data_IF_983552193577
#
_entry.id   IF_983552193577
#
_cell.length_a   1.000
_cell.length_b   1.000
_cell.length_c   1.000
_cell.angle_alpha   90.00
_cell.angle_beta   90.00
_cell.angle_gamma   90.00
#
_symmetry.space_group_name_H-M   'P 1'
#
loop_
_entity.id
_entity.type
_entity.pdbx_description
1 polymer ?
#
# COMPACT_ATOMS: atom_id res chain seq x y z
N UNK A 1 0.60 -16.98 14.50
CA UNK A 1 1.15 -15.88 13.96
C UNK A 1 0.84 -15.68 15.79
N UNK A 2 1.86 -14.16 16.54
CA UNK A 2 0.98 -13.40 17.17
C UNK A 2 0.33 -12.38 17.37
N UNK A 3 -0.84 -12.77 18.15
CA UNK A 3 -1.91 -12.34 18.51
C UNK A 3 -1.77 -10.46 19.41
N UNK A 4 -1.86 -9.68 18.30
CA UNK A 4 -1.64 -8.16 19.16
C UNK A 4 -3.31 -7.75 19.45
N UNK A 5 -3.54 -7.00 20.35
CA UNK A 5 -4.89 -6.00 20.57
C UNK A 5 -5.51 -4.48 19.84
N UNK A 6 -6.27 -4.31 19.57
CA UNK A 6 -6.38 -2.87 19.65
C UNK A 6 -7.77 -2.54 20.80
N UNK A 7 -7.64 -1.38 21.24
CA UNK A 7 -8.41 -0.62 22.05
C UNK A 7 -9.22 0.19 21.17
N UNK A 8 -10.39 0.08 21.28
CA UNK A 8 -11.49 1.15 20.74
C UNK A 8 -12.36 1.51 21.25
N UNK A 9 -13.21 3.00 21.32
CA UNK A 9 -14.22 3.24 21.67
C UNK A 9 -14.91 3.54 20.83
N UNK A 10 -15.94 3.17 20.46
CA UNK A 10 -17.22 3.91 19.66
C UNK A 10 -18.46 3.57 20.70
N UNK A 11 -19.42 5.15 19.56
CA UNK A 11 -20.90 5.47 19.94
C UNK A 11 -21.47 4.13 19.90
N UNK A 12 -22.58 3.83 20.69
CA UNK A 12 -23.61 2.93 20.61
C UNK A 12 -24.29 2.68 19.55
N UNK A 13 -25.02 4.15 18.43
CA UNK A 13 -25.23 4.09 17.50
C UNK A 13 -24.40 3.51 16.45
N UNK A 14 -22.64 3.64 16.23
CA UNK A 14 -22.11 3.33 15.41
C UNK A 14 -21.90 1.42 15.98
N UNK A 15 -21.78 0.96 16.83
CA UNK A 15 -21.91 -0.42 16.99
C UNK A 15 -22.98 -1.01 16.68
N UNK A 16 -24.59 -0.33 16.92
CA UNK A 16 -25.75 -1.34 16.62
C UNK A 16 -25.91 -0.86 15.25
N UNK A 17 -25.09 -0.01 14.67
CA UNK A 17 -25.08 -0.43 12.89
C UNK A 17 -24.06 -1.41 12.64
N UNK A 18 -22.85 -1.26 13.14
CA UNK A 18 -22.03 -2.85 12.74
C UNK A 18 -22.49 -4.27 13.45
N UNK A 19 -23.15 -4.16 14.14
CA UNK A 19 -24.08 -5.64 14.93
C UNK A 19 -24.80 -6.28 13.84
N UNK A 20 -25.40 -5.47 13.74
CA UNK A 20 -26.28 -4.88 12.06
C UNK A 20 -25.90 -5.86 11.14
N UNK A 21 -24.89 -4.92 10.82
CA UNK A 21 -24.13 -5.49 9.33
C UNK A 21 -23.71 -6.44 9.44
N UNK A 22 -22.98 -6.97 10.70
CA UNK A 22 -22.63 -8.56 10.72
C UNK A 22 -23.80 -9.42 10.72
N UNK A 23 -24.64 -9.33 11.12
CA UNK A 23 -25.77 -10.34 11.51
C UNK A 23 -26.18 -10.60 10.22
N UNK A 24 -26.22 -9.47 9.25
CA UNK A 24 -27.02 -9.03 7.87
C UNK A 24 -25.64 -9.97 6.85
N UNK A 25 -24.37 -10.11 7.12
CA UNK A 25 -23.62 -11.15 6.27
C UNK A 25 -23.07 -12.02 6.99
N UNK A 26 -23.91 -12.65 7.91
CA UNK A 26 -23.93 -14.24 8.28
C UNK A 26 -22.54 -14.15 9.26
N UNK A 27 -22.35 -13.00 9.64
CA UNK A 27 -20.99 -13.37 10.55
C UNK A 27 -21.57 -12.77 12.00
N UNK A 28 -20.93 -14.42 12.82
CA UNK A 28 -21.18 -14.29 13.96
C UNK A 28 -20.32 -13.29 15.48
N UNK A 29 -19.68 -12.20 14.84
CA UNK A 29 -19.22 -11.65 16.32
C UNK A 29 -19.22 -10.41 15.16
N UNK A 30 -19.38 -9.28 16.39
CA UNK A 30 -18.83 -7.82 15.90
C UNK A 30 -17.17 -7.67 15.83
N UNK A 31 -16.31 -8.54 16.70
CA UNK A 31 -15.22 -7.94 16.39
C UNK A 31 -14.55 -9.15 15.03
N UNK A 32 -14.77 -10.33 14.78
CA UNK A 32 -14.69 -10.58 13.48
C UNK A 32 -15.20 -9.64 12.36
N UNK A 33 -16.04 -8.82 12.35
CA UNK A 33 -16.60 -8.19 11.18
C UNK A 33 -15.54 -6.99 11.39
N UNK A 34 -15.59 -6.45 12.19
CA UNK A 34 -14.36 -5.60 12.34
C UNK A 34 -13.07 -5.70 12.02
N UNK A 35 -12.84 -6.92 12.02
CA UNK A 35 -11.47 -7.52 11.52
C UNK A 35 -11.01 -8.00 10.22
N UNK A 36 -12.18 -7.99 9.76
CA UNK A 36 -12.42 -8.41 8.33
C UNK A 36 -12.54 -6.98 7.33
N UNK A 37 -13.13 -6.17 7.88
CA UNK A 37 -12.94 -4.38 7.26
C UNK A 37 -11.32 -3.62 7.49
N UNK A 38 -10.91 -3.95 8.66
CA UNK A 38 -9.75 -3.26 8.40
C UNK A 38 -8.80 -3.93 7.50
N UNK A 39 -8.61 -5.21 7.06
CA UNK A 39 -7.96 -6.32 6.68
C UNK A 39 -8.08 -5.68 5.30
N UNK A 40 -9.55 -5.72 4.69
CA UNK A 40 -9.71 -5.47 3.50
C UNK A 40 -9.32 -3.75 2.98
N UNK A 41 -9.81 -3.15 4.31
CA UNK A 41 -9.27 -1.59 3.74
C UNK A 41 -7.41 -1.70 3.77
N UNK A 42 -7.08 -1.80 4.93
CA UNK A 42 -5.82 -1.90 4.92
C UNK A 42 -5.09 -2.61 3.41
N UNK A 43 -5.45 -3.23 2.77
CA UNK A 43 -5.11 -4.04 1.40
C UNK A 43 -5.54 -3.09 0.47
N UNK A 44 -6.65 -2.63 0.59
CA UNK A 44 -7.01 -1.68 -0.55
C UNK A 44 -6.51 0.04 -0.82
N UNK A 45 -5.41 0.52 0.82
CA UNK A 45 -4.68 1.34 0.74
C UNK A 45 -3.56 1.49 0.86
N UNK A 46 -3.11 0.63 1.08
CA UNK A 46 -1.79 -0.29 0.93
C UNK A 46 -1.77 -0.52 -0.49
N UNK A 47 -2.60 -1.35 -1.41
CA UNK A 47 -2.44 -0.87 -3.32
C UNK A 47 -2.23 0.11 -3.48
N UNK A 48 -2.83 1.23 -3.15
CA UNK A 48 -3.10 2.39 -3.60
C UNK A 48 -2.54 3.22 -3.71
N UNK A 49 -1.01 3.22 -2.28
CA UNK A 49 -0.26 4.17 -2.13
C UNK A 49 1.29 3.42 -2.41
N UNK A 50 0.99 1.98 -3.15
CA UNK A 50 2.35 1.23 -3.34
C UNK A 50 2.49 0.60 -4.96
N UNK A 51 1.22 0.87 -5.42
CA UNK A 51 0.93 0.85 -6.62
C UNK A 51 1.18 1.53 -7.48
N UNK A 52 1.98 2.10 -8.53
CA UNK A 52 1.60 2.71 -9.41
C UNK A 52 0.87 1.71 -10.63
N UNK A 53 -0.38 2.33 -11.29
CA UNK A 53 -0.96 2.05 -11.86
C UNK A 53 -0.08 2.81 -13.29
N UNK A 54 0.62 2.15 -14.49
CA UNK A 54 1.06 1.76 -15.00
C UNK A 54 0.61 1.71 -16.64
N UNK A 55 0.60 3.06 -17.89
CA UNK A 55 0.05 2.28 -18.78
C UNK A 55 0.66 1.10 -19.36
N UNK A 56 -0.12 -0.05 -20.58
CA UNK A 56 0.82 -0.59 -21.18
C UNK A 56 1.56 -0.66 -21.86
N UNK A 57 1.85 0.48 -22.04
CA UNK A 57 3.55 1.09 -23.09
C UNK A 57 3.99 1.21 -21.73
N UNK A 58 4.51 0.79 -20.55
CA UNK A 58 5.50 1.30 -19.85
C UNK A 58 6.70 0.07 -20.03
N UNK A 59 6.17 -1.11 -20.36
CA UNK A 59 6.92 -1.82 -20.49
C UNK A 59 8.00 -1.85 -21.65
N UNK A 60 7.22 -1.13 -22.61
CA UNK A 60 7.76 -1.30 -23.89
C UNK A 60 8.78 0.32 -24.09
N UNK A 61 8.19 1.22 -23.28
CA UNK A 61 8.88 1.97 -22.76
C UNK A 61 9.82 1.89 -22.24
N UNK A 62 10.08 1.17 -21.46
CA UNK A 62 11.51 0.94 -20.55
C UNK A 62 12.31 0.16 -20.86
N UNK A 63 11.80 -0.42 -22.04
CA UNK A 63 12.99 -2.07 -22.79
C UNK A 63 13.51 -0.79 -23.95
N UNK A 64 12.81 -0.09 -24.49
CA UNK A 64 13.32 0.97 -25.33
C UNK A 64 14.34 1.80 -24.69
N UNK A 65 13.71 2.75 -23.38
CA UNK A 65 15.01 3.36 -22.71
C UNK A 65 16.33 2.94 -22.85
N UNK A 66 15.82 1.51 -21.98
CA UNK A 66 17.39 0.68 -21.60
C UNK A 66 17.83 0.37 -23.13
N UNK A 67 17.45 -0.29 -24.32
CA UNK A 67 17.97 -0.02 -25.39
C UNK A 67 18.90 1.31 -25.88
N UNK A 68 17.95 1.78 -25.87
CA UNK A 68 18.64 3.20 -26.29
C UNK A 68 19.15 4.31 -25.51
N UNK A 69 19.72 3.66 -23.93
CA UNK A 69 20.34 4.61 -22.85
C UNK A 69 21.46 5.04 -23.24
N UNK A 70 21.53 6.32 -23.13
CA UNK A 70 22.90 6.95 -23.63
C UNK A 70 23.62 6.87 -22.16
N UNK A 71 24.67 7.66 -22.71
CA UNK A 71 25.67 8.04 -21.46
C UNK A 71 25.31 8.94 -20.36
N UNK A 72 25.24 8.88 -19.02
CA UNK A 72 24.66 9.79 -18.07
C UNK A 72 24.82 11.03 -18.38
N UNK A 73 23.96 12.10 -18.25
CA UNK A 73 24.07 13.87 -18.08
C UNK A 73 25.29 13.82 -17.20
N UNK A 74 26.01 14.98 -17.39
CA UNK A 74 26.96 15.53 -16.28
C UNK A 74 26.19 15.59 -14.78
N UNK A 75 25.38 16.08 -14.22
CA UNK A 75 24.58 16.11 -13.29
C UNK A 75 24.50 14.91 -12.72
N UNK A 76 23.95 13.84 -13.21
CA UNK A 76 24.20 12.42 -12.42
C UNK A 76 25.37 11.41 -12.28
N UNK A 77 26.61 11.88 -13.44
CA UNK A 77 28.03 11.68 -13.19
C UNK A 77 29.00 12.37 -11.56
N UNK A 78 28.65 14.10 -11.53
CA UNK A 78 28.75 14.40 -10.62
C UNK A 78 28.21 14.07 -9.08
N UNK A 79 26.83 13.70 -9.65
CA UNK A 79 26.03 13.10 -8.15
C UNK A 79 26.71 11.78 -7.70
N UNK A 80 27.08 10.87 -8.40
CA UNK A 80 27.40 9.66 -8.49
C UNK A 80 29.06 9.58 -7.94
N UNK A 81 30.03 10.71 -8.44
CA UNK A 81 31.19 11.20 -7.44
C UNK A 81 31.33 11.01 -5.82
N UNK A 82 29.74 12.35 -5.71
CA UNK A 82 29.66 13.15 -4.57
C UNK A 82 29.35 11.98 -3.80
N UNK A 83 28.51 10.82 -4.56
CA UNK A 83 28.09 9.73 -3.47
C UNK A 83 29.08 8.61 -3.01
N UNK A 84 30.02 8.54 -3.70
CA UNK A 84 30.92 7.78 -3.65
C UNK A 84 32.26 8.22 -2.19
N UNK A 85 32.17 9.41 -2.55
CA UNK A 85 33.16 10.07 -1.48
C UNK A 85 32.81 10.63 -0.08
N UNK A 86 31.59 9.71 0.19
CA UNK A 86 30.54 9.79 1.13
C UNK A 86 30.26 8.59 1.61
N UNK A 87 30.78 7.59 1.13
CA UNK A 87 30.90 6.13 1.89
C UNK A 87 29.81 5.25 1.49
N UNK A 88 28.94 5.38 0.87
CA UNK A 88 27.54 4.28 0.27
C UNK A 88 27.83 3.64 -0.99
#
# INVERSE_FOLDING_TARGET
>A
MATSRIDMRIDDAIKAAAEKAAALKGINSLTEYVVRLIEQDAREVIKEHESITVKDDIFDRFMSACEAAEAPNQKLREAAEFAKGKGF
#
